data_IF_025315932340
#
_entry.id   IF_025315932340
#
_cell.length_a   1.000
_cell.length_b   1.000
_cell.length_c   1.000
_cell.angle_alpha   90.00
_cell.angle_beta   90.00
_cell.angle_gamma   90.00
#
_symmetry.space_group_name_H-M   'P 1'
#
loop_
_entity.id
_entity.type
_entity.pdbx_description
1 polymer ?
#
# COMPACT_ATOMS: atom_id res chain seq x y z
N UNK A 1 2.92 8.59 -9.30
CA UNK A 1 2.25 8.92 -8.13
C UNK A 1 1.31 7.49 -7.39
N UNK A 2 0.03 8.07 -8.17
CA UNK A 2 -0.91 6.76 -8.26
C UNK A 2 -0.59 5.57 -8.09
N UNK A 3 0.52 5.64 -9.51
CA UNK A 3 0.60 4.39 -9.80
C UNK A 3 1.74 3.63 -8.80
N UNK A 4 2.42 4.57 -8.26
CA UNK A 4 3.40 4.46 -7.58
C UNK A 4 3.20 3.39 -6.30
N UNK A 5 2.29 4.00 -5.34
CA UNK A 5 0.90 3.95 -4.70
C UNK A 5 0.28 2.87 -4.72
N UNK A 6 -0.17 2.27 -5.63
CA UNK A 6 -0.77 1.07 -6.13
C UNK A 6 0.57 0.00 -6.39
N UNK A 7 1.56 -0.03 -6.51
CA UNK A 7 2.77 -0.95 -6.05
C UNK A 7 2.76 -1.24 -5.55
N UNK A 8 3.13 -0.06 -4.40
CA UNK A 8 3.42 0.06 -2.75
C UNK A 8 2.63 -1.02 -2.44
N UNK A 9 1.08 -0.87 -2.27
CA UNK A 9 0.21 -1.48 -1.64
C UNK A 9 0.05 -3.27 -2.30
N UNK A 10 0.53 -3.28 -3.62
CA UNK A 10 0.56 -4.62 -3.67
C UNK A 10 1.54 -5.40 -3.11
N UNK A 11 2.46 -4.61 -2.93
CA UNK A 11 4.26 -5.05 -2.62
C UNK A 11 3.82 -5.79 -0.86
N UNK A 12 3.38 -4.65 -0.19
CA UNK A 12 3.31 -4.81 0.92
C UNK A 12 2.26 -5.77 1.47
N UNK A 13 1.20 -6.14 0.29
CA UNK A 13 -0.29 -6.95 0.99
C UNK A 13 0.23 -8.16 0.63
N UNK A 14 1.80 -8.77 -0.65
CA UNK A 14 1.96 -9.99 -0.88
C UNK A 14 3.10 -10.23 0.01
N UNK A 15 3.65 -9.16 0.69
CA UNK A 15 4.43 -9.74 1.94
C UNK A 15 3.82 -9.95 3.59
N UNK A 16 2.75 -9.15 3.24
CA UNK A 16 2.13 -9.15 4.34
C UNK A 16 1.19 -10.90 4.40
N UNK A 17 1.44 -11.60 3.63
CA UNK A 17 0.81 -12.58 3.57
C UNK A 17 1.73 -14.02 3.11
N UNK A 18 2.67 -13.50 2.30
CA UNK A 18 3.66 -14.38 1.53
C UNK A 18 5.01 -14.39 2.26
N UNK A 19 5.40 -13.20 3.11
CA UNK A 19 6.47 -13.06 3.29
C UNK A 19 7.10 -14.23 4.08
N UNK A 20 8.56 -14.81 4.21
CA UNK A 20 9.26 -15.73 5.22
C UNK A 20 9.79 -14.97 6.23
N UNK A 21 9.97 -13.43 6.40
CA UNK A 21 10.75 -13.39 7.46
C UNK A 21 9.26 -12.65 8.25
N UNK A 22 9.59 -13.18 9.67
CA UNK A 22 8.78 -12.99 10.72
C UNK A 22 8.27 -11.19 11.12
N UNK A 23 9.62 -10.78 11.32
CA UNK A 23 9.23 -9.09 11.30
C UNK A 23 8.82 -7.92 10.19
N UNK A 24 9.53 -8.74 9.39
CA UNK A 24 8.61 -8.13 7.62
C UNK A 24 7.78 -8.22 7.33
N UNK A 25 7.67 -8.98 7.80
CA UNK A 25 5.75 -10.03 7.22
C UNK A 25 4.84 -8.91 8.26
N UNK A 26 5.10 -8.99 9.42
CA UNK A 26 4.45 -8.17 10.36
C UNK A 26 4.35 -6.58 10.64
N UNK A 27 5.53 -5.74 9.81
CA UNK A 27 5.47 -4.27 9.44
C UNK A 27 5.01 -4.09 8.46
N UNK A 28 4.87 -5.41 7.13
CA UNK A 28 4.03 -5.35 6.25
C UNK A 28 2.49 -5.25 6.40
N UNK A 29 2.05 -6.19 7.15
CA UNK A 29 0.60 -6.11 7.79
C UNK A 29 0.47 -4.98 8.73
N UNK A 30 1.53 -4.42 9.40
CA UNK A 30 0.69 -3.03 10.61
C UNK A 30 0.62 -2.29 9.12
N UNK A 31 2.02 -1.64 8.04
CA UNK A 31 1.44 -0.91 7.52
C UNK A 31 0.47 -0.70 6.35
N UNK A 32 -0.07 -1.43 5.81
CA UNK A 32 -0.94 -1.90 4.81
C UNK A 32 -2.20 -1.07 4.95
N UNK A 33 -2.41 -1.01 6.24
CA UNK A 33 -4.11 0.14 6.55
C UNK A 33 -3.92 1.77 6.07
N UNK A 34 -2.61 2.09 6.10
CA UNK A 34 -2.48 3.84 6.12
C UNK A 34 -1.93 3.34 4.56
N UNK A 35 -1.06 2.81 3.92
CA UNK A 35 -0.61 2.49 2.43
C UNK A 35 -2.18 2.95 1.87
N UNK A 36 -2.63 1.64 2.50
CA UNK A 36 -4.62 2.00 1.18
C UNK A 36 -5.04 3.14 1.06
N UNK A 37 -5.01 3.98 2.61
CA UNK A 37 -5.67 5.12 3.37
C UNK A 37 -4.97 6.22 2.04
N UNK A 38 -3.18 6.00 1.31
CA UNK A 38 -2.69 7.23 1.01
C UNK A 38 -2.80 6.83 -0.10
N UNK A 39 -2.84 5.62 -0.87
CA UNK A 39 -3.87 5.27 -1.97
C UNK A 39 -5.30 5.62 -2.26
N UNK A 40 -5.61 5.80 -1.87
CA UNK A 40 -7.46 6.38 -1.73
C UNK A 40 -7.22 7.78 -1.88
N UNK A 41 -6.79 8.35 -0.87
CA UNK A 41 -7.01 9.88 -1.46
C UNK A 41 -5.87 10.37 -2.32
N UNK A 42 -4.68 9.58 -3.04
CA UNK A 42 -3.94 10.38 -4.38
C UNK A 42 -5.42 9.91 -5.53
N UNK A 43 -5.83 8.98 -5.47
CA UNK A 43 -7.14 8.95 -6.59
C UNK A 43 -8.12 9.96 -6.48
N UNK A 44 -8.46 10.52 -4.92
CA UNK A 44 -9.40 11.01 -5.07
C UNK A 44 -9.46 12.65 -5.50
N UNK A 45 -7.75 12.96 -5.02
CA UNK A 45 -6.86 14.22 -5.65
C UNK A 45 -6.88 14.15 -7.20
N UNK A 46 -6.52 13.30 -7.89
CA UNK A 46 -6.48 12.98 -9.15
C UNK A 46 -7.44 13.38 -10.35
N UNK A 47 -8.58 12.65 -9.36
CA UNK A 47 -10.34 12.45 -9.86
C UNK A 47 -10.47 14.14 -9.72
N UNK A 48 -10.03 14.77 -8.77
CA UNK A 48 -10.49 16.54 -8.61
C UNK A 48 -9.69 17.52 -9.96
N UNK A 49 -8.72 16.55 -10.46
CA UNK A 49 -7.82 17.15 -11.49
C UNK A 49 -7.55 17.02 -12.79
N UNK A 50 -8.87 16.56 -13.12
CA UNK A 50 -9.45 16.16 -14.21
C UNK A 50 -10.90 16.86 -14.83
#
# INVERSE_FOLDING_TARGET
>A
MVEDHEKDVTAFAATASNGVDADVKAFAAKALPTLRMHLQMIKDIQGKMK
#
